data_IF_028538033433
#
_entry.id   IF_028538033433
#
_cell.length_a   1.000
_cell.length_b   1.000
_cell.length_c   1.000
_cell.angle_alpha   90.00
_cell.angle_beta   90.00
_cell.angle_gamma   90.00
#
_symmetry.space_group_name_H-M   'P 1'
#
loop_
_entity.id
_entity.type
_entity.pdbx_description
1 polymer ?
#
# COMPACT_ATOMS: atom_id res chain seq x y z
N UNK A 1 -54.59 -13.87 43.54
CA UNK A 1 -53.57 -14.30 42.59
C UNK A 1 -53.36 -13.08 41.87
N UNK A 2 -52.26 -11.64 41.78
CA UNK A 2 -52.31 -10.75 40.65
C UNK A 2 -51.22 -11.25 40.37
N UNK A 3 -51.39 -11.75 38.94
CA UNK A 3 -50.31 -11.65 37.57
C UNK A 3 -49.68 -10.23 37.43
N UNK A 4 -48.28 -10.02 37.74
CA UNK A 4 -47.08 -9.22 37.46
C UNK A 4 -46.48 -9.00 36.01
N UNK A 5 -47.51 -8.70 34.83
CA UNK A 5 -46.82 -8.59 33.64
C UNK A 5 -45.54 -8.13 33.32
N UNK A 6 -43.77 -8.46 33.03
CA UNK A 6 -42.75 -7.61 33.16
C UNK A 6 -43.05 -7.46 31.64
N UNK A 7 -43.31 -5.63 31.64
CA UNK A 7 -43.11 -4.72 30.48
C UNK A 7 -41.41 -4.73 30.22
N UNK A 8 -41.32 -5.63 28.93
CA UNK A 8 -40.30 -5.51 28.84
C UNK A 8 -39.90 -4.28 27.65
N UNK A 9 -39.04 -3.19 28.29
CA UNK A 9 -38.42 -2.27 27.16
C UNK A 9 -37.80 -2.53 26.21
N UNK A 10 -38.06 -2.67 24.59
CA UNK A 10 -36.97 -2.75 23.75
C UNK A 10 -36.73 -1.85 23.64
N UNK A 11 -35.28 -1.65 24.03
CA UNK A 11 -34.88 -0.34 23.34
C UNK A 11 -33.86 -0.54 22.41
N UNK A 12 -35.04 0.17 21.34
CA UNK A 12 -34.19 0.31 19.99
C UNK A 12 -32.98 1.36 19.54
N UNK A 13 -32.04 0.92 19.65
CA UNK A 13 -30.31 1.77 19.24
C UNK A 13 -30.93 1.60 18.00
N UNK A 14 -31.47 2.54 17.21
CA UNK A 14 -31.31 3.68 16.07
C UNK A 14 -29.51 3.89 16.02
N UNK A 15 -28.63 3.03 15.29
CA UNK A 15 -27.46 3.35 14.56
C UNK A 15 -27.61 4.77 13.84
N UNK A 16 -27.84 5.70 14.12
CA UNK A 16 -27.80 6.80 12.55
C UNK A 16 -26.33 6.65 12.32
N UNK A 17 -26.41 5.77 11.25
CA UNK A 17 -25.08 6.18 10.35
C UNK A 17 -25.61 7.60 9.89
N UNK A 18 -24.19 8.35 10.17
CA UNK A 18 -24.51 9.28 9.17
C UNK A 18 -23.76 8.95 8.18
N UNK A 19 -24.65 8.99 7.28
CA UNK A 19 -23.72 8.85 5.56
C UNK A 19 -24.37 9.86 5.06
N UNK A 20 -23.35 11.19 5.42
CA UNK A 20 -23.63 12.56 4.95
C UNK A 20 -24.26 11.88 3.27
N UNK A 21 -25.45 11.33 2.85
CA UNK A 21 -25.37 11.89 1.60
C UNK A 21 -25.03 13.22 0.51
N UNK A 22 -23.73 13.80 0.65
CA UNK A 22 -23.42 15.05 -0.01
C UNK A 22 -23.95 14.76 -1.81
N UNK A 23 -25.25 15.18 -2.15
CA UNK A 23 -25.70 15.31 -3.21
C UNK A 23 -24.84 16.56 -3.99
N UNK A 24 -24.59 16.04 -4.86
CA UNK A 24 -23.58 16.67 -5.97
C UNK A 24 -24.07 16.90 -7.36
N UNK A 25 -24.60 17.97 -7.83
CA UNK A 25 -25.06 18.24 -9.39
C UNK A 25 -24.46 17.31 -10.03
N UNK A 26 -25.45 16.69 -10.47
CA UNK A 26 -24.57 15.63 -12.24
C UNK A 26 -24.32 16.52 -12.85
N UNK A 27 -23.18 16.98 -13.00
CA UNK A 27 -22.99 18.00 -14.06
C UNK A 27 -21.35 17.98 -14.17
N UNK A 28 -20.65 18.33 -14.80
CA UNK A 28 -18.98 18.52 -14.87
C UNK A 28 -18.26 19.51 -13.31
N UNK A 29 -19.56 20.33 -13.40
CA UNK A 29 -19.15 21.53 -11.95
C UNK A 29 -18.95 20.47 -10.62
N UNK A 30 -20.13 19.80 -10.11
CA UNK A 30 -20.19 19.40 -9.27
C UNK A 30 -19.68 18.00 -9.15
N UNK A 31 -19.05 17.25 -10.42
CA UNK A 31 -18.62 16.09 -10.35
C UNK A 31 -17.03 16.79 -10.40
N UNK A 32 -16.19 18.13 -10.31
CA UNK A 32 -15.06 18.41 -10.15
C UNK A 32 -15.19 18.55 -8.53
N UNK A 33 -16.12 19.32 -7.89
CA UNK A 33 -16.40 20.08 -6.72
C UNK A 33 -16.33 18.51 -6.05
N UNK A 34 -17.51 17.50 -6.14
CA UNK A 34 -17.19 16.23 -5.69
C UNK A 34 -15.63 15.39 -5.31
N UNK A 35 -14.85 15.50 -6.34
CA UNK A 35 -14.26 15.10 -6.23
C UNK A 35 -12.44 15.63 -5.66
N UNK A 36 -12.99 16.98 -5.66
CA UNK A 36 -12.06 18.04 -4.84
C UNK A 36 -12.50 17.90 -3.53
N UNK A 37 -13.24 17.76 -3.06
CA UNK A 37 -13.58 17.91 -1.18
C UNK A 37 -14.00 16.09 -0.38
N UNK A 38 -14.17 15.28 -1.17
CA UNK A 38 -13.42 14.16 -1.28
C UNK A 38 -11.70 14.23 -0.75
N UNK A 39 -11.25 14.60 -1.47
CA UNK A 39 -9.68 14.76 -1.77
C UNK A 39 -9.39 15.36 -0.28
N UNK A 40 -9.91 16.70 -0.60
CA UNK A 40 -9.85 17.62 0.89
C UNK A 40 -10.04 17.09 2.42
N UNK A 41 -11.04 16.15 2.36
CA UNK A 41 -11.54 15.68 3.64
C UNK A 41 -10.57 14.75 4.28
N UNK A 42 -10.30 13.71 3.24
CA UNK A 42 -9.61 12.21 3.67
C UNK A 42 -7.81 12.45 2.89
N UNK A 43 -7.32 13.11 2.38
CA UNK A 43 -5.92 12.78 1.79
C UNK A 43 -5.22 13.37 3.08
N UNK A 44 -3.89 12.68 3.02
CA UNK A 44 -2.92 12.56 4.51
C UNK A 44 -1.90 13.69 4.42
N UNK A 45 -1.43 13.90 3.33
CA UNK A 45 -0.22 14.52 3.06
C UNK A 45 -0.34 15.84 2.00
N UNK A 46 -0.93 16.48 2.06
CA UNK A 46 -0.94 18.17 1.64
C UNK A 46 0.32 18.92 2.45
N UNK A 47 0.21 18.79 3.60
CA UNK A 47 1.31 19.54 3.98
C UNK A 47 2.73 19.20 4.07
N UNK A 48 2.96 17.64 3.73
CA UNK A 48 4.04 17.30 3.19
C UNK A 48 4.55 17.43 2.06
N UNK A 49 3.68 17.52 1.18
CA UNK A 49 3.59 17.68 0.06
C UNK A 49 4.05 19.26 -0.90
N UNK A 50 3.34 19.72 0.41
CA UNK A 50 3.28 21.63 0.42
C UNK A 50 2.30 21.67 -0.85
N UNK A 51 1.17 21.09 -0.75
CA UNK A 51 0.01 21.38 -1.80
C UNK A 51 -0.50 22.28 -1.20
N UNK A 52 -1.43 23.77 -1.85
CA UNK A 52 -1.99 24.39 -1.25
C UNK A 52 -3.84 23.87 -2.34
N UNK A 53 -3.86 23.00 -1.44
CA UNK A 53 -5.52 22.14 -2.41
C UNK A 53 -6.69 23.72 -2.79
N UNK A 54 -6.92 24.35 -1.83
CA UNK A 54 -7.76 25.09 -2.18
C UNK A 54 -7.33 25.96 -3.59
N UNK A 55 -6.10 26.56 -3.67
CA UNK A 55 -5.53 26.85 -5.37
C UNK A 55 -5.18 26.08 -5.58
N UNK A 56 -5.14 24.62 -5.93
CA UNK A 56 -5.69 23.76 -6.86
C UNK A 56 -6.81 23.92 -7.47
N UNK A 57 -7.92 23.64 -6.58
CA UNK A 57 -9.89 23.98 -6.67
C UNK A 57 -9.85 25.55 -7.89
N UNK A 58 -9.13 26.11 -7.51
CA UNK A 58 -9.53 27.42 -8.47
C UNK A 58 -8.80 27.80 -9.62
N UNK A 59 -7.91 26.80 -9.97
CA UNK A 59 -7.05 26.52 -10.98
C UNK A 59 -7.61 25.42 -11.82
N UNK A 60 -8.49 24.70 -11.54
CA UNK A 60 -9.11 23.53 -12.28
C UNK A 60 -10.76 24.07 -12.54
N UNK A 61 -11.46 24.53 -11.45
CA UNK A 61 -12.90 24.83 -11.42
C UNK A 61 -13.25 26.08 -12.56
N UNK A 62 -12.31 26.84 -13.16
CA UNK A 62 -12.29 27.59 -13.91
C UNK A 62 -12.40 27.23 -15.35
N UNK A 63 -11.72 25.88 -15.14
CA UNK A 63 -11.89 25.40 -16.46
C UNK A 63 -12.74 23.89 -17.09
N UNK A 64 -13.75 23.47 -15.94
CA UNK A 64 -15.23 22.85 -16.06
C UNK A 64 -16.16 23.96 -16.80
N UNK A 65 -17.10 23.63 -17.52
CA UNK A 65 -18.00 23.76 -18.42
C UNK A 65 -19.06 22.99 -18.58
N UNK A 66 -19.82 23.55 -18.45
CA UNK A 66 -21.47 22.48 -19.20
C UNK A 66 -21.78 21.98 -20.54
N UNK A 67 -20.59 22.20 -21.16
CA UNK A 67 -20.43 21.75 -22.54
C UNK A 67 -19.59 20.20 -22.76
N UNK A 68 -18.89 20.01 -21.48
CA UNK A 68 -17.84 19.36 -21.76
C UNK A 68 -18.19 17.61 -21.73
N UNK A 69 -17.60 16.82 -22.75
CA UNK A 69 -17.75 15.45 -22.64
C UNK A 69 -16.83 14.95 -21.59
N UNK A 70 -17.49 13.70 -21.30
CA UNK A 70 -17.43 12.91 -20.24
C UNK A 70 -15.60 12.85 -20.00
N UNK A 71 -15.01 12.75 -21.14
CA UNK A 71 -13.69 12.27 -21.49
C UNK A 71 -12.85 13.78 -20.99
N UNK A 72 -13.53 14.86 -21.48
CA UNK A 72 -12.72 16.04 -21.16
C UNK A 72 -12.76 16.67 -19.67
N UNK A 73 -14.35 16.23 -19.25
CA UNK A 73 -13.91 15.99 -17.82
C UNK A 73 -12.93 15.44 -17.02
N UNK A 74 -12.98 14.29 -17.38
CA UNK A 74 -11.75 13.38 -16.64
C UNK A 74 -10.26 13.77 -17.06
N UNK A 75 -9.94 14.55 -18.32
CA UNK A 75 -8.58 14.74 -18.36
C UNK A 75 -8.37 15.78 -17.41
N UNK A 76 -9.35 16.71 -17.17
CA UNK A 76 -9.21 17.70 -16.20
C UNK A 76 -8.94 17.54 -14.74
N UNK A 77 -9.82 16.40 -14.60
CA UNK A 77 -10.06 15.73 -13.05
C UNK A 77 -8.81 15.29 -12.72
N UNK A 78 -8.00 14.61 -13.86
CA UNK A 78 -6.79 13.35 -13.99
C UNK A 78 -5.57 14.69 -13.74
N UNK A 79 -5.66 15.56 -14.06
CA UNK A 79 -4.85 16.64 -14.63
C UNK A 79 -4.25 17.49 -12.88
N UNK A 80 -6.04 17.48 -12.07
CA UNK A 80 -6.15 17.92 -10.66
C UNK A 80 -5.46 17.31 -9.40
N UNK A 81 -5.92 15.92 -9.97
CA UNK A 81 -5.30 14.87 -8.73
C UNK A 81 -4.13 14.58 -8.98
N UNK A 82 -3.55 15.17 -10.38
CA UNK A 82 -1.73 14.80 -10.80
C UNK A 82 -0.90 15.77 -9.88
N UNK A 83 -1.77 16.99 -9.22
CA UNK A 83 -1.47 17.99 -8.59
C UNK A 83 -0.20 17.58 -7.15
N UNK A 84 -1.39 16.44 -6.78
CA UNK A 84 -0.56 15.47 -5.42
C UNK A 84 0.30 14.98 -5.64
N UNK A 85 1.09 14.40 -6.81
CA UNK A 85 2.29 13.65 -7.07
C UNK A 85 2.14 12.22 -6.24
N UNK A 86 1.15 12.13 -6.22
CA UNK A 86 0.80 10.37 -5.59
C UNK A 86 -0.26 9.35 -6.27
N UNK A 87 1.50 8.20 -6.19
CA UNK A 87 0.63 7.28 -7.28
C UNK A 87 -0.09 6.14 -6.71
N UNK A 88 -0.58 6.68 -5.12
CA UNK A 88 -1.90 6.01 -4.61
C UNK A 88 -3.43 6.79 -4.92
N UNK A 89 -3.14 7.91 -5.65
CA UNK A 89 -4.41 8.58 -6.00
C UNK A 89 -4.88 8.22 -7.28
N UNK A 90 -5.86 7.64 -7.36
CA UNK A 90 -6.76 7.43 -8.79
C UNK A 90 -7.76 7.88 -8.85
N UNK A 91 -8.03 8.30 -10.49
CA UNK A 91 -9.58 8.20 -10.94
C UNK A 91 -10.08 6.94 -11.69
N UNK A 92 -10.92 6.48 -11.35
CA UNK A 92 -11.13 5.39 -12.27
C UNK A 92 -12.47 5.64 -12.80
N UNK A 93 -12.87 5.70 -14.33
CA UNK A 93 -13.91 5.48 -14.75
C UNK A 93 -13.99 3.80 -15.35
N UNK A 94 -15.15 4.25 -16.18
CA UNK A 94 -15.39 2.86 -17.51
C UNK A 94 -14.49 2.30 -18.71
N UNK A 95 -13.83 3.68 -19.14
CA UNK A 95 -13.03 3.77 -20.56
C UNK A 95 -11.93 4.14 -19.82
N UNK A 96 -11.12 4.69 -19.03
CA UNK A 96 -10.08 5.15 -18.55
C UNK A 96 -9.52 5.10 -16.85
N UNK A 97 -8.35 5.56 -16.69
CA UNK A 97 -7.91 5.47 -15.03
C UNK A 97 -6.75 6.61 -15.58
N UNK A 98 -7.40 7.70 -14.71
CA UNK A 98 -6.28 8.70 -14.35
C UNK A 98 -5.89 8.55 -13.00
N UNK A 99 -4.03 8.94 -13.29
CA UNK A 99 -3.25 8.39 -12.47
C UNK A 99 -1.96 9.59 -12.37
N UNK A 100 -1.00 9.60 -11.57
CA UNK A 100 0.53 9.65 -11.51
C UNK A 100 1.79 9.26 -11.40
N UNK A 101 1.79 8.52 -12.41
CA UNK A 101 3.14 7.66 -12.40
C UNK A 101 4.34 8.42 -12.87
N UNK A 102 4.48 9.48 -12.80
CA UNK A 102 5.68 10.10 -13.84
C UNK A 102 6.78 9.94 -11.94
N UNK A 103 6.68 9.54 -11.13
CA UNK A 103 7.70 9.27 -10.06
C UNK A 103 8.66 7.99 -10.45
N UNK A 104 8.32 7.42 -11.55
CA UNK A 104 9.24 6.29 -11.65
C UNK A 104 9.56 6.12 -13.10
N UNK A 105 9.06 7.59 -13.80
CA UNK A 105 9.81 7.93 -15.44
C UNK A 105 10.87 7.92 -15.40
N UNK A 106 12.10 7.82 -16.34
CA UNK A 106 13.23 8.22 -16.37
C UNK A 106 14.38 7.71 -15.24
N UNK A 107 14.10 6.50 -14.76
CA UNK A 107 14.86 5.88 -14.00
C UNK A 107 14.70 4.59 -14.40
N UNK A 108 15.90 3.61 -14.66
CA UNK A 108 16.84 2.63 -15.11
C UNK A 108 15.51 1.57 -14.34
N UNK A 109 15.11 0.56 -15.17
CA UNK A 109 14.15 -0.79 -14.58
C UNK A 109 14.76 -1.37 -13.44
N UNK A 110 16.37 -1.50 -13.89
CA UNK A 110 17.55 -2.30 -13.42
C UNK A 110 16.71 -4.12 -12.57
N UNK A 111 15.86 -3.91 -13.94
CA UNK A 111 15.36 -5.44 -13.95
C UNK A 111 14.86 -5.94 -15.27
N UNK A 112 15.74 -7.45 -15.66
CA UNK A 112 15.33 -8.01 -16.46
C UNK A 112 14.71 -9.36 -16.12
N UNK A 113 13.42 -9.43 -16.79
CA UNK A 113 12.57 -10.89 -16.43
C UNK A 113 13.52 -12.27 -17.38
N UNK A 114 13.76 -11.93 -18.50
CA UNK A 114 14.62 -12.58 -19.39
C UNK A 114 16.43 -13.07 -18.86
N UNK A 115 16.92 -12.27 -17.78
CA UNK A 115 17.81 -12.67 -16.91
C UNK A 115 17.80 -13.36 -15.39
N UNK A 116 16.25 -12.92 -14.98
CA UNK A 116 15.75 -13.52 -14.09
C UNK A 116 15.54 -14.60 -14.45
N UNK A 117 14.91 -15.41 -15.53
CA UNK A 117 14.56 -17.02 -15.47
C UNK A 117 15.84 -17.78 -16.16
N UNK A 118 17.02 -16.48 -16.51
CA UNK A 118 18.30 -17.73 -16.96
C UNK A 118 19.20 -17.90 -15.22
N UNK A 119 18.74 -17.19 -13.90
CA UNK A 119 18.96 -17.35 -13.05
C UNK A 119 18.05 -18.32 -12.25
N UNK A 120 16.70 -18.30 -12.39
CA UNK A 120 16.09 -19.15 -11.47
C UNK A 120 16.28 -20.29 -12.33
N UNK A 121 16.36 -20.19 -13.78
CA UNK A 121 16.17 -21.86 -14.22
C UNK A 121 14.87 -22.36 -14.79
N UNK A 122 14.62 -23.70 -14.58
CA UNK A 122 13.47 -24.48 -14.70
C UNK A 122 12.94 -25.29 -13.44
N UNK A 123 13.74 -25.31 -12.48
CA UNK A 123 13.40 -25.92 -11.46
C UNK A 123 13.26 -25.44 -9.83
N UNK A 124 13.38 -24.09 -10.12
CA UNK A 124 12.88 -23.40 -8.85
C UNK A 124 11.71 -23.52 -8.31
N UNK A 125 11.33 -23.57 -7.20
CA UNK A 125 10.41 -24.08 -5.95
C UNK A 125 9.22 -22.88 -5.92
N UNK A 126 8.02 -22.71 -5.92
CA UNK A 126 6.91 -21.57 -5.00
C UNK A 126 6.48 -22.22 -4.32
N UNK A 127 6.07 -21.23 -3.53
CA UNK A 127 5.57 -21.14 -2.22
C UNK A 127 4.90 -19.44 -1.93
N UNK A 128 3.60 -20.15 -1.62
CA UNK A 128 2.37 -18.60 -1.80
C UNK A 128 2.93 -17.80 -3.30
N UNK A 129 2.99 -16.65 -2.91
CA UNK A 129 3.28 -15.76 -3.99
C UNK A 129 4.68 -15.60 -4.23
N UNK A 130 5.55 -16.41 -3.76
CA UNK A 130 7.11 -16.65 -3.93
C UNK A 130 7.88 -17.27 -4.96
N UNK A 131 8.77 -16.94 -5.87
CA UNK A 131 9.37 -17.88 -6.57
C UNK A 131 10.63 -18.06 -5.57
N UNK A 132 11.43 -19.20 -5.20
CA UNK A 132 12.63 -19.49 -4.31
C UNK A 132 13.35 -20.65 -5.21
N UNK A 133 14.85 -20.10 -5.03
CA UNK A 133 16.00 -21.18 -5.43
C UNK A 133 17.37 -21.11 -4.68
N UNK A 134 18.08 -22.41 -5.01
CA UNK A 134 19.18 -22.14 -4.33
C UNK A 134 19.97 -21.94 -5.49
N UNK A 135 20.97 -21.03 -5.52
CA UNK A 135 21.70 -20.48 -6.19
C UNK A 135 23.67 -21.02 -6.17
N UNK A 136 24.07 -21.53 -7.51
CA UNK A 136 25.34 -21.91 -7.27
C UNK A 136 26.16 -21.92 -6.20
N UNK A 137 26.37 -20.85 -5.88
CA UNK A 137 27.46 -20.60 -4.64
C UNK A 137 26.34 -20.76 -2.85
N UNK A 138 25.97 -21.68 -3.02
CA UNK A 138 25.00 -21.73 -1.88
C UNK A 138 24.80 -20.36 -1.38
N UNK A 139 23.97 -19.80 -1.98
CA UNK A 139 23.00 -18.43 -1.76
C UNK A 139 21.38 -18.87 -1.72
N UNK A 140 21.10 -19.01 -1.33
CA UNK A 140 19.51 -18.76 -1.42
C UNK A 140 18.32 -17.33 -2.09
N UNK A 141 18.32 -17.62 -3.01
CA UNK A 141 17.62 -16.33 -3.71
C UNK A 141 15.82 -16.27 -3.47
N UNK A 142 14.98 -16.02 -3.02
CA UNK A 142 13.70 -15.66 -2.73
C UNK A 142 13.51 -13.98 -3.91
N UNK A 143 12.08 -14.59 -4.52
CA UNK A 143 11.51 -13.44 -5.16
C UNK A 143 10.15 -13.52 -4.76
N UNK A 144 10.28 -12.09 -4.75
CA UNK A 144 8.43 -11.96 -4.03
C UNK A 144 7.97 -10.34 -4.66
N UNK A 145 7.03 -10.82 -6.04
CA UNK A 145 6.66 -9.97 -7.10
C UNK A 145 5.58 -8.78 -6.35
N UNK A 146 4.70 -9.32 -5.67
CA UNK A 146 3.69 -8.57 -4.57
C UNK A 146 3.14 -9.05 -3.86
N UNK A 147 3.22 -7.82 -2.95
CA UNK A 147 2.49 -8.55 -1.32
C UNK A 147 1.22 -8.25 -1.41
N UNK A 148 0.23 -8.72 -2.69
CA UNK A 148 -0.98 -8.56 -2.45
C UNK A 148 -1.18 -10.22 -3.21
N UNK A 149 -0.42 -11.25 -3.32
CA UNK A 149 -0.34 -12.58 -3.06
C UNK A 149 0.26 -13.22 -1.31
N UNK A 150 -0.57 -13.45 -0.85
CA UNK A 150 -0.57 -14.21 0.24
C UNK A 150 0.62 -14.91 0.35
N UNK A 151 1.55 -14.64 1.49
CA UNK A 151 2.37 -16.05 2.05
C UNK A 151 2.25 -16.33 3.64
N UNK A 152 1.81 -17.61 3.81
CA UNK A 152 1.40 -18.29 5.20
C UNK A 152 2.60 -18.69 5.69
N UNK A 153 2.66 -18.61 6.69
CA UNK A 153 3.55 -18.79 7.95
C UNK A 153 4.50 -20.02 7.63
N UNK A 154 3.51 -21.38 7.33
CA UNK A 154 3.72 -22.45 7.48
C UNK A 154 4.90 -22.30 5.45
N UNK A 155 4.31 -21.76 4.42
CA UNK A 155 5.09 -21.22 2.94
C UNK A 155 6.28 -21.11 3.74
N UNK A 156 6.16 -19.96 4.94
CA UNK A 156 7.30 -19.05 4.92
C UNK A 156 8.44 -20.20 5.74
N UNK A 157 7.88 -20.78 6.57
CA UNK A 157 8.88 -22.45 7.04
C UNK A 157 9.49 -22.87 6.25
N UNK A 158 8.60 -23.44 5.07
CA UNK A 158 9.36 -24.26 4.06
C UNK A 158 10.36 -23.55 3.57
N UNK A 159 10.00 -22.40 2.98
CA UNK A 159 10.99 -21.45 2.25
C UNK A 159 12.64 -21.56 3.50
N UNK A 160 12.47 -20.68 4.56
CA UNK A 160 13.39 -20.58 5.54
C UNK A 160 14.14 -22.49 5.93
N UNK A 161 13.20 -22.93 5.93
CA UNK A 161 13.91 -24.64 5.87
C UNK A 161 14.40 -25.30 4.51
N UNK A 162 14.31 -24.63 3.39
CA UNK A 162 14.76 -25.09 1.98
C UNK A 162 16.18 -24.52 2.15
N UNK A 163 16.62 -23.43 2.45
CA UNK A 163 17.46 -22.66 2.46
C UNK A 163 18.61 -22.77 3.84
N UNK A 164 18.19 -23.34 4.53
CA UNK A 164 18.55 -23.01 5.84
C UNK A 164 20.29 -23.51 6.03
N UNK A 165 20.51 -24.44 5.24
CA UNK A 165 22.23 -24.45 4.76
C UNK A 165 22.54 -23.59 4.10
N UNK A 166 22.19 -22.61 3.18
CA UNK A 166 22.59 -21.12 2.88
C UNK A 166 23.52 -20.80 3.30
N UNK A 167 24.65 -19.96 2.93
CA UNK A 167 25.56 -19.14 3.38
C UNK A 167 25.06 -17.68 3.64
N UNK A 168 24.04 -17.60 2.79
CA UNK A 168 22.90 -15.83 2.93
C UNK A 168 21.89 -15.65 1.86
N UNK A 169 21.45 -14.96 1.87
CA UNK A 169 20.17 -15.21 1.37
C UNK A 169 19.98 -13.37 0.43
N UNK A 170 19.16 -13.49 -1.29
CA UNK A 170 19.06 -12.88 -1.26
C UNK A 170 17.63 -12.56 -1.41
N UNK A 171 16.75 -11.61 -0.97
CA UNK A 171 15.11 -11.60 -1.19
C UNK A 171 15.68 -9.96 -2.42
N UNK A 172 14.86 -10.68 -3.36
CA UNK A 172 14.11 -9.62 -5.13
C UNK A 172 13.03 -9.26 -4.81
N UNK A 173 12.37 -8.05 -4.48
CA UNK A 173 11.66 -7.20 -4.58
C UNK A 173 11.14 -5.79 -5.81
N UNK A 174 12.12 -5.94 -6.51
CA UNK A 174 12.06 -5.07 -7.88
C UNK A 174 11.09 -5.58 -8.54
N UNK A 175 10.71 -4.14 -8.68
CA UNK A 175 9.01 -3.94 -9.07
C UNK A 175 8.18 -4.14 -8.41
N UNK A 176 8.07 -4.74 -7.23
CA UNK A 176 7.00 -5.18 -6.35
C UNK A 176 5.84 -3.28 -6.30
N UNK A 177 5.00 -3.98 -6.88
CA UNK A 177 3.99 -2.39 -6.28
C UNK A 177 3.13 -2.25 -5.17
N UNK A 178 3.54 -3.42 -4.08
CA UNK A 178 2.93 -3.60 -2.73
C UNK A 178 1.74 -4.27 -2.72
N UNK A 179 0.92 -3.72 -2.15
CA UNK A 179 -0.50 -5.03 -1.66
C UNK A 179 -0.36 -5.03 0.02
N UNK A 180 -0.72 -5.95 0.66
CA UNK A 180 -1.20 -5.83 2.23
C UNK A 180 -0.37 -5.87 3.01
N UNK A 181 0.09 -4.86 4.08
CA UNK A 181 1.29 -4.45 4.78
C UNK A 181 1.43 -5.68 5.87
N UNK A 182 0.15 -6.29 6.15
CA UNK A 182 0.71 -7.98 6.71
C UNK A 182 1.36 -8.32 6.01
N UNK A 183 1.41 -8.84 5.09
CA UNK A 183 2.17 -9.81 4.05
C UNK A 183 3.81 -9.01 4.41
N UNK A 184 4.13 -7.84 3.80
CA UNK A 184 5.23 -7.49 4.33
C UNK A 184 6.11 -7.44 6.11
N UNK A 185 5.31 -7.23 6.96
CA UNK A 185 5.43 -7.65 8.76
C UNK A 185 5.20 -9.06 8.42
N UNK A 186 4.77 -10.05 7.66
CA UNK A 186 4.67 -11.31 8.33
C UNK A 186 6.34 -12.03 7.66
N UNK A 187 6.63 -11.11 6.24
CA UNK A 187 8.44 -11.52 5.81
C UNK A 187 9.35 -11.09 6.60
N UNK A 188 9.23 -9.65 6.92
CA UNK A 188 10.06 -9.48 8.16
C UNK A 188 10.56 -9.85 9.12
N UNK A 189 9.06 -10.16 10.36
CA UNK A 189 9.27 -10.65 11.34
C UNK A 189 10.24 -12.46 11.15
N UNK A 190 10.75 -12.35 9.78
CA UNK A 190 11.76 -13.70 10.01
C UNK A 190 13.33 -13.58 9.96
N UNK A 191 13.27 -12.06 9.85
CA UNK A 191 14.69 -12.01 10.33
C UNK A 191 14.68 -11.16 11.32
N UNK A 192 14.18 -10.76 12.07
CA UNK A 192 14.31 -9.93 13.46
C UNK A 192 14.35 -10.83 14.35
N UNK A 193 15.20 -10.53 15.50
CA UNK A 193 15.27 -11.56 16.93
C UNK A 193 15.10 -10.80 17.72
N UNK A 194 14.31 -9.60 18.16
CA UNK A 194 14.10 -8.85 19.35
C UNK A 194 12.57 -7.80 18.52
N UNK A 195 11.96 -7.77 19.07
CA UNK A 195 10.81 -6.67 18.98
C UNK A 195 11.31 -5.13 18.57
N UNK A 196 11.33 -4.70 17.55
CA UNK A 196 11.83 -3.08 17.12
C UNK A 196 10.99 -2.63 16.35
N UNK A 197 11.21 -1.33 17.10
CA UNK A 197 10.44 -0.41 16.41
C UNK A 197 10.70 0.23 15.01
N UNK A 198 10.26 0.08 13.94
CA UNK A 198 9.98 0.36 12.77
C UNK A 198 9.71 1.29 11.99
N UNK A 199 8.99 2.29 12.78
CA UNK A 199 8.62 3.44 12.27
C UNK A 199 7.17 4.05 13.41
N UNK A 200 6.01 4.55 12.52
CA UNK A 200 5.45 5.69 13.70
C UNK A 200 4.38 5.93 12.44
N UNK A 201 3.01 5.54 12.90
CA UNK A 201 1.97 5.81 11.88
C UNK A 201 0.92 6.23 13.02
N UNK A 202 0.08 7.40 12.06
CA UNK A 202 -0.83 7.66 12.27
C UNK A 202 -2.31 7.87 11.06
N UNK A 203 -3.54 8.10 11.56
CA UNK A 203 -4.46 7.96 10.06
C UNK A 203 -5.53 9.24 10.94
N UNK A 204 -6.29 9.88 9.89
CA UNK A 204 -6.81 10.41 9.54
C UNK A 204 -8.26 10.07 11.17
N UNK A 205 -8.62 11.28 11.66
CA UNK A 205 -9.80 11.18 13.01
C UNK A 205 -11.32 12.09 12.24
N UNK A 206 -10.48 12.90 11.29
CA UNK A 206 -11.55 13.89 10.89
C UNK A 206 -11.53 14.48 9.20
N UNK A 207 -12.15 15.37 9.36
CA UNK A 207 -12.36 16.02 7.85
C UNK A 207 -11.00 17.11 7.63
N UNK A 208 -11.22 17.62 8.88
CA UNK A 208 -9.71 18.66 9.08
C UNK A 208 -8.56 18.07 8.09
N UNK A 209 -7.61 19.02 7.60
CA UNK A 209 -6.74 18.45 7.31
C UNK A 209 -5.28 18.14 8.37
N UNK A 210 -5.54 19.03 9.62
CA UNK A 210 -4.68 18.21 10.69
C UNK A 210 -5.58 17.16 11.80
N UNK A 211 -6.55 16.83 11.42
CA UNK A 211 -7.13 16.00 12.21
C UNK A 211 -6.77 14.56 12.00
N UNK A 212 -5.66 13.93 12.85
CA UNK A 212 -4.75 13.04 12.90
C UNK A 212 -5.43 12.46 14.25
N UNK A 213 -4.47 10.86 14.40
CA UNK A 213 -4.66 10.58 15.39
C UNK A 213 -3.26 10.58 16.19
N UNK A 214 -2.95 10.30 18.05
CA UNK A 214 -1.16 10.50 18.39
C UNK A 214 -1.32 9.48 17.08
N UNK A 215 0.75 10.03 17.26
CA UNK A 215 1.33 8.82 16.55
C UNK A 215 1.44 7.28 17.04
N UNK A 216 1.19 6.38 16.82
CA UNK A 216 1.19 5.14 17.12
C UNK A 216 2.45 4.22 16.72
N UNK A 217 3.54 3.80 17.81
CA UNK A 217 4.27 3.31 17.52
C UNK A 217 4.38 1.75 16.85
N UNK A 218 5.18 1.39 15.37
CA UNK A 218 4.58 0.45 14.82
C UNK A 218 6.17 -0.68 15.08
N UNK A 219 5.87 -1.50 15.47
CA UNK A 219 6.91 -2.70 15.69
C UNK A 219 6.84 -4.01 15.11
N UNK A 220 8.22 -4.26 14.92
CA UNK A 220 7.51 -6.02 14.40
C UNK A 220 8.25 -6.81 15.58
N UNK A 221 7.56 -8.01 15.10
CA UNK A 221 8.00 -9.09 16.83
C UNK A 221 8.85 -10.14 15.79
N UNK A 222 9.62 -10.97 16.53
CA UNK A 222 9.96 -12.08 15.76
C UNK A 222 9.02 -13.29 15.90
N UNK A 223 9.00 -13.55 14.34
CA UNK A 223 7.82 -14.95 13.72
C UNK A 223 8.03 -15.78 15.15
N UNK A 224 7.34 -16.46 15.41
CA UNK A 224 7.27 -17.40 16.17
C UNK A 224 7.91 -19.13 15.76
N UNK A 225 7.89 -18.95 13.88
CA UNK A 225 8.41 -20.01 12.99
C UNK A 225 10.05 -20.47 12.57
N UNK A 226 9.84 -20.63 12.16
CA UNK A 226 11.66 -20.68 11.36
C UNK A 226 12.28 -19.03 11.43
N UNK A 227 13.43 -18.82 11.76
CA UNK A 227 13.89 -17.21 11.27
C UNK A 227 15.42 -17.51 10.77
N UNK A 228 15.77 -16.13 9.68
CA UNK A 228 16.81 -16.49 9.16
C UNK A 228 18.08 -15.46 10.27
N UNK A 229 19.01 -15.92 10.53
CA UNK A 229 19.70 -16.04 11.29
C UNK A 229 21.35 -15.27 10.18
N UNK A 230 21.41 -15.36 9.28
CA UNK A 230 22.40 -15.25 8.43
C UNK A 230 22.53 -13.76 7.77
N UNK A 231 23.47 -13.64 7.11
CA UNK A 231 23.46 -12.59 6.23
C UNK A 231 22.42 -12.27 4.94
N UNK A 232 21.45 -10.79 5.16
CA UNK A 232 20.36 -10.81 4.27
C UNK A 232 20.69 -9.86 3.03
N UNK A 233 20.39 -9.78 1.89
CA UNK A 233 20.50 -8.48 0.86
C UNK A 233 19.11 -8.32 0.24
N UNK A 234 18.84 -7.18 0.49
CA UNK A 234 17.20 -6.84 -0.22
C UNK A 234 17.31 -6.45 -1.81
N UNK A 235 17.11 -6.77 -3.11
CA UNK A 235 17.30 -6.30 -4.40
C UNK A 235 15.78 -5.20 -4.04
N UNK A 236 16.16 -3.84 -4.44
CA UNK A 236 15.33 -2.90 -5.14
C UNK A 236 15.49 -2.15 -5.99
N UNK A 237 14.40 -1.51 -6.51
CA UNK A 237 14.68 -0.85 -7.54
C UNK A 237 13.52 0.61 -7.64
N UNK A 238 13.34 1.22 -8.47
CA UNK A 238 12.26 2.92 -8.36
C UNK A 238 10.87 1.74 -8.41
N UNK A 239 10.37 0.67 -8.69
CA UNK A 239 9.19 0.12 -9.28
C UNK A 239 8.37 -0.76 -7.88
N UNK A 240 9.70 -0.39 -6.56
CA UNK A 240 9.51 -0.85 -5.20
C UNK A 240 8.25 0.23 -4.02
N UNK A 241 7.28 -0.16 -4.29
CA UNK A 241 6.09 0.81 -3.82
C UNK A 241 5.09 0.33 -2.48
N UNK A 242 4.65 1.33 -2.13
CA UNK A 242 3.37 1.03 -1.02
C UNK A 242 4.23 0.12 0.46
N UNK A 243 3.42 -1.47 0.21
CA UNK A 243 3.80 -2.48 0.96
C UNK A 243 5.00 -2.84 0.83
N UNK A 244 5.59 -2.88 -0.53
CA UNK A 244 6.89 -3.27 -0.18
C UNK A 244 7.81 -2.09 -0.08
N UNK A 245 7.69 -1.23 0.18
CA UNK A 245 8.73 0.20 0.57
C UNK A 245 8.57 0.10 1.99
N UNK A 246 7.43 -0.45 2.53
CA UNK A 246 7.88 -0.73 4.13
C UNK A 246 8.55 -1.62 4.23
N UNK A 247 8.35 -2.63 3.90
CA UNK A 247 8.88 -3.78 3.65
C UNK A 247 10.60 -3.83 3.74
N UNK A 248 10.74 -2.58 2.89
CA UNK A 248 12.61 -2.69 2.77
C UNK A 248 12.99 -1.64 4.23
N UNK A 249 12.21 -0.79 4.60
CA UNK A 249 12.20 0.24 5.59
C UNK A 249 12.65 -0.81 7.05
N UNK A 250 11.62 -1.90 6.81
CA UNK A 250 11.24 -2.83 8.21
C UNK A 250 12.92 -3.26 8.09
N UNK A 251 13.42 -3.83 6.99
CA UNK A 251 14.68 -4.55 6.92
C UNK A 251 15.83 -3.94 6.99
N UNK A 252 15.88 -2.43 7.03
CA UNK A 252 16.64 -1.44 7.39
C UNK A 252 16.75 -1.29 8.60
N UNK A 253 15.62 -1.12 9.56
CA UNK A 253 15.45 -1.27 10.85
C UNK A 253 16.55 -2.00 11.73
N UNK A 254 16.48 -3.52 11.09
CA UNK A 254 16.99 -3.93 12.01
C UNK A 254 18.43 -4.43 12.01
N UNK A 255 18.47 -4.69 13.68
CA UNK A 255 20.46 -4.92 13.71
C UNK A 255 21.08 -5.72 12.54
N UNK A 256 22.06 -4.86 11.89
CA UNK A 256 22.96 -6.54 11.43
C UNK A 256 24.19 -7.18 11.82
#
# INVERSE_FOLDING_TARGET
MRRILPYLFLLLLTATSCVDNDTYDDNPQGNLEALWRILDEHYCFFEEKGVDWNAVHEKYAVRMNAEMSESQQFEVMTQMISELRDGHVNLYTTFNTGRYWSWKEDYPTNFSDTLLRRYLRTDYLIAGGTDYTILDDNIGYLRYESFQQGMSDANLDQVMLHMAGCNGLIIDVRGNGGGLMTHAERLAARFCNAETTVGYLRHKTGCGHQDFSSLQEQTIRPAKGLRWQKEVVVLTNRGVFSAANEFVKYMSCFPR
#
